data_IF_908536824353
#
_entry.id   IF_908536824353
#
_cell.length_a   1.000
_cell.length_b   1.000
_cell.length_c   1.000
_cell.angle_alpha   90.00
_cell.angle_beta   90.00
_cell.angle_gamma   90.00
#
_symmetry.space_group_name_H-M   'P 1'
#
loop_
_entity.id
_entity.type
_entity.pdbx_description
1 polymer ?
#
# COMPACT_ATOMS: atom_id res chain seq x y z
N UNK A 1 14.26 -17.27 14.22
CA UNK A 1 13.13 -16.23 13.64
C UNK A 1 13.01 -15.51 12.43
N UNK A 2 12.68 -16.33 11.36
CA UNK A 2 12.35 -15.12 9.88
C UNK A 2 11.97 -13.78 10.01
N UNK A 3 12.69 -13.05 9.66
CA UNK A 3 12.43 -11.41 10.26
C UNK A 3 11.52 -11.19 8.74
N UNK A 4 10.33 -10.47 9.53
CA UNK A 4 8.74 -10.04 8.72
C UNK A 4 9.10 -9.09 7.45
N UNK A 5 10.83 -8.47 7.85
CA UNK A 5 10.99 -7.19 7.28
C UNK A 5 11.80 -7.37 6.13
N UNK A 6 12.36 -6.49 4.83
CA UNK A 6 13.00 -6.49 4.47
C UNK A 6 13.29 -4.61 4.28
N UNK A 7 14.42 -4.22 3.29
CA UNK A 7 14.81 -3.00 2.99
C UNK A 7 14.60 -2.66 1.50
N UNK A 8 14.06 -1.52 1.24
CA UNK A 8 13.98 -1.71 -0.40
C UNK A 8 13.41 0.09 -0.29
N UNK A 9 13.55 0.60 -1.77
CA UNK A 9 12.84 1.96 -1.88
C UNK A 9 12.17 2.36 -3.28
N UNK A 10 11.25 2.58 -3.55
CA UNK A 10 10.08 2.89 -4.75
C UNK A 10 9.99 4.49 -4.91
N UNK A 11 10.02 5.18 -5.58
CA UNK A 11 9.68 6.75 -6.01
C UNK A 11 8.31 6.69 -7.79
N UNK A 12 7.94 7.58 -7.48
CA UNK A 12 7.31 8.06 -8.53
C UNK A 12 7.82 9.45 -9.08
N UNK A 13 7.49 10.20 -10.35
CA UNK A 13 7.79 11.47 -10.95
C UNK A 13 5.99 11.95 -11.40
N UNK A 14 5.50 12.79 -10.61
CA UNK A 14 4.35 13.24 -11.28
C UNK A 14 4.19 14.67 -11.83
N UNK A 15 3.96 14.89 -12.55
CA UNK A 15 3.61 16.03 -13.65
C UNK A 15 2.51 16.12 -14.42
N UNK A 16 2.65 16.80 -15.30
CA UNK A 16 1.16 17.30 -16.31
C UNK A 16 1.08 15.73 -17.14
N UNK A 17 -0.07 15.40 -17.11
CA UNK A 17 -0.61 14.53 -17.71
C UNK A 17 -1.68 14.55 -19.25
N UNK A 18 -2.03 14.17 -19.94
CA UNK A 18 -3.08 14.60 -20.97
C UNK A 18 -4.34 14.79 -19.72
N UNK A 19 -5.53 15.26 -20.87
CA UNK A 19 -6.64 15.16 -19.97
C UNK A 19 -7.28 13.86 -20.05
N UNK A 20 -7.81 13.74 -19.10
CA UNK A 20 -8.52 12.34 -18.57
C UNK A 20 -7.53 10.83 -18.23
N UNK A 21 -6.07 11.90 -18.13
CA UNK A 21 -5.21 10.62 -17.16
C UNK A 21 -4.62 11.15 -15.46
N UNK A 22 -4.22 10.15 -14.99
CA UNK A 22 -3.79 10.66 -13.87
C UNK A 22 -4.53 10.92 -12.71
N UNK A 23 -4.63 11.67 -11.88
CA UNK A 23 -5.32 11.75 -9.84
C UNK A 23 -6.70 11.90 -10.74
N UNK A 24 -7.47 11.21 -10.13
CA UNK A 24 -8.96 11.33 -10.22
C UNK A 24 -9.46 11.97 -8.75
N UNK A 25 -9.56 11.25 -7.86
CA UNK A 25 -9.91 11.00 -6.28
C UNK A 25 -8.95 11.01 -5.59
N UNK A 26 -9.19 11.28 -4.24
CA UNK A 26 -8.76 10.62 -2.90
C UNK A 26 -9.20 11.30 -1.86
N UNK A 27 -9.22 10.34 -0.90
CA UNK A 27 -9.85 10.05 0.84
C UNK A 27 -9.17 9.45 1.45
N UNK A 28 -8.86 10.35 2.57
CA UNK A 28 -7.95 9.74 3.84
C UNK A 28 -8.80 10.34 5.24
N UNK A 29 -8.54 8.89 6.18
CA UNK A 29 -9.24 8.94 7.20
C UNK A 29 -8.44 9.22 8.83
N UNK A 30 -9.13 9.69 9.52
CA UNK A 30 -8.12 9.79 10.85
C UNK A 30 -8.42 8.51 11.45
N UNK A 31 -7.13 7.70 12.12
CA UNK A 31 -7.61 6.03 12.47
C UNK A 31 -7.06 6.26 13.77
N UNK A 32 -7.87 7.31 15.03
CA UNK A 32 -8.22 7.22 16.34
C UNK A 32 -7.81 6.17 17.10
N UNK A 33 -8.23 4.80 16.39
CA UNK A 33 -8.84 3.81 16.97
C UNK A 33 -7.10 2.99 16.55
N UNK A 34 -6.35 2.97 16.00
CA UNK A 34 -4.62 2.91 16.08
C UNK A 34 -3.95 3.88 16.84
N UNK A 35 -3.89 4.81 17.02
CA UNK A 35 -2.73 5.52 17.75
C UNK A 35 -2.48 4.51 19.39
N UNK A 36 -1.33 4.87 19.06
CA UNK A 36 -0.22 4.32 20.06
C UNK A 36 0.36 2.91 20.03
N UNK A 37 -0.77 2.11 19.05
CA UNK A 37 -0.77 0.99 18.55
C UNK A 37 1.01 0.91 18.54
N UNK A 38 1.36 1.23 17.82
CA UNK A 38 2.88 1.49 17.55
C UNK A 38 3.92 2.61 18.64
N UNK A 39 5.15 2.43 18.93
CA UNK A 39 5.56 3.76 19.07
C UNK A 39 6.54 3.78 19.24
N UNK A 40 7.27 4.69 19.15
CA UNK A 40 9.06 4.70 19.01
C UNK A 40 9.65 4.97 20.84
N UNK A 41 10.65 4.05 20.92
CA UNK A 41 11.29 4.42 22.08
C UNK A 41 12.48 4.28 22.07
N UNK A 42 13.25 5.47 23.29
CA UNK A 42 14.63 5.35 23.43
C UNK A 42 15.04 3.98 24.39
N UNK A 43 15.94 2.95 23.35
CA UNK A 43 16.86 1.99 24.26
C UNK A 43 18.39 1.85 24.07
N UNK A 44 19.06 1.54 24.44
CA UNK A 44 19.97 0.97 24.22
C UNK A 44 20.79 -0.10 23.30
N UNK A 45 21.67 0.00 22.58
CA UNK A 45 21.81 -1.00 21.57
C UNK A 45 22.56 -1.91 22.65
N UNK A 46 23.53 -2.71 21.81
CA UNK A 46 24.52 -4.10 22.18
C UNK A 46 25.51 -3.23 22.58
N UNK A 47 25.94 -2.21 22.36
CA UNK A 47 27.42 -1.49 22.52
C UNK A 47 26.81 -0.41 23.50
N UNK A 48 25.94 -0.19 24.04
CA UNK A 48 25.09 0.42 24.89
C UNK A 48 25.14 2.30 24.33
N UNK A 49 25.25 2.19 23.32
CA UNK A 49 24.48 3.80 22.20
C UNK A 49 22.62 3.86 22.16
N UNK A 50 22.18 4.97 22.04
CA UNK A 50 20.81 5.13 22.52
C UNK A 50 20.55 4.79 20.92
N UNK A 51 19.51 4.21 20.68
CA UNK A 51 18.93 3.54 19.29
C UNK A 51 17.59 3.86 19.96
N UNK A 52 16.69 4.66 18.59
CA UNK A 52 15.19 4.64 18.54
C UNK A 52 14.51 2.90 17.92
N UNK A 53 13.70 2.48 18.92
CA UNK A 53 13.13 1.17 18.47
C UNK A 53 11.75 1.36 18.59
N UNK A 54 10.82 0.91 17.54
CA UNK A 54 9.45 1.19 17.81
C UNK A 54 9.18 -0.84 17.80
N UNK A 55 7.85 0.00 19.01
CA UNK A 55 7.29 -1.58 19.80
C UNK A 55 5.81 -1.19 19.58
N UNK A 56 5.33 -2.29 19.68
CA UNK A 56 3.81 -2.57 19.63
C UNK A 56 3.52 -2.67 20.83
N UNK A 57 2.07 -2.32 21.32
CA UNK A 57 1.56 -2.57 22.77
C UNK A 57 0.99 -4.23 22.56
N UNK A 58 0.57 -4.83 23.29
CA UNK A 58 0.29 -6.43 23.52
C UNK A 58 -0.66 -6.36 22.59
N UNK A 59 -2.03 -5.09 22.73
CA UNK A 59 -3.02 -5.51 21.62
C UNK A 59 -3.06 -4.95 20.53
N UNK A 60 -1.82 -4.65 19.87
CA UNK A 60 -1.89 -3.83 18.60
C UNK A 60 -2.32 -4.98 17.80
N UNK A 61 -2.05 -6.42 17.37
CA UNK A 61 -2.95 -7.37 16.43
C UNK A 61 -4.18 -7.30 16.86
N UNK A 62 -4.69 -7.08 17.62
CA UNK A 62 -6.12 -6.81 17.84
C UNK A 62 -6.69 -5.96 17.63
N UNK A 63 -6.90 -4.96 17.77
CA UNK A 63 -6.82 -3.55 17.42
C UNK A 63 -6.90 -3.33 15.62
N UNK A 64 -5.89 -3.85 15.78
CA UNK A 64 -5.45 -3.85 13.57
C UNK A 64 -6.22 -4.48 13.13
N UNK A 65 -6.44 -6.00 13.73
CA UNK A 65 -7.85 -6.79 12.91
C UNK A 65 -9.11 -6.44 12.79
N UNK A 66 -9.62 -5.97 14.35
CA UNK A 66 -10.78 -5.33 14.49
C UNK A 66 -11.29 -4.06 13.68
N UNK A 67 -9.43 -2.98 13.38
CA UNK A 67 -10.28 -1.73 12.46
C UNK A 67 -10.15 -2.17 10.82
N UNK A 68 -9.02 -2.58 10.78
CA UNK A 68 -8.50 -2.83 9.36
C UNK A 68 -9.29 -2.75 7.89
N UNK A 69 -10.52 -3.68 8.15
CA UNK A 69 -11.80 -3.98 7.40
C UNK A 69 -12.58 -2.34 7.10
N UNK A 70 -12.85 -1.56 8.42
CA UNK A 70 -14.04 -0.80 8.49
C UNK A 70 -12.58 0.75 7.77
N UNK A 71 -11.08 0.56 7.84
CA UNK A 71 -10.68 1.39 7.36
C UNK A 71 -10.02 1.47 5.71
N UNK A 72 -10.00 0.26 5.12
CA UNK A 72 -9.67 -0.05 3.89
C UNK A 72 -11.45 0.23 3.33
N UNK A 73 -12.58 0.20 3.71
CA UNK A 73 -14.38 0.33 3.25
C UNK A 73 -13.92 1.91 3.33
N UNK A 74 -13.86 2.47 3.97
CA UNK A 74 -14.16 4.14 4.07
C UNK A 74 -13.30 4.92 3.49
N UNK A 75 -11.75 4.35 3.21
CA UNK A 75 -10.99 4.99 2.11
C UNK A 75 -11.25 4.67 0.91
N UNK A 76 -11.46 2.97 0.35
CA UNK A 76 -11.57 3.04 -0.94
C UNK A 76 -13.49 3.62 -1.23
N UNK A 77 -14.17 3.22 -0.53
CA UNK A 77 -15.72 3.65 -0.84
C UNK A 77 -15.35 5.06 -1.20
N UNK A 78 -14.66 6.10 -0.08
CA UNK A 78 -14.79 7.52 -0.08
C UNK A 78 -13.61 8.27 -1.00
N UNK A 79 -13.05 7.47 -2.03
CA UNK A 79 -12.31 7.80 -2.99
C UNK A 79 -12.91 7.49 -4.52
N UNK A 80 -13.73 6.61 -4.44
CA UNK A 80 -14.69 6.04 -5.95
C UNK A 80 -15.76 6.55 -5.43
N UNK A 81 -16.55 7.13 -4.37
CA UNK A 81 -17.76 7.94 -4.61
C UNK A 81 -17.05 9.41 -5.15
N UNK A 82 -15.68 10.22 -4.63
CA UNK A 82 -15.37 11.40 -5.01
C UNK A 82 -15.02 11.34 -6.50
N UNK A 83 -14.55 9.82 -7.14
CA UNK A 83 -14.79 9.75 -8.60
C UNK A 83 -15.64 10.09 -9.50
N UNK A 84 -16.81 9.57 -8.44
CA UNK A 84 -18.45 8.95 -9.34
C UNK A 84 -18.38 7.70 -9.49
N UNK A 85 -17.20 7.06 -9.29
CA UNK A 85 -17.34 5.56 -9.87
C UNK A 85 -17.42 4.59 -8.27
N UNK A 86 -18.02 3.33 -9.06
CA UNK A 86 -18.33 2.70 -7.47
C UNK A 86 -16.77 1.44 -7.68
N UNK A 87 -16.82 0.94 -6.57
CA UNK A 87 -15.74 -0.06 -6.59
C UNK A 87 -15.38 -1.42 -7.71
N UNK A 88 -16.65 -1.83 -8.42
CA UNK A 88 -16.33 -2.37 -9.38
C UNK A 88 -16.51 -1.77 -10.61
N UNK A 89 -16.42 -0.69 -11.18
CA UNK A 89 -15.62 0.12 -12.18
C UNK A 89 -14.26 0.43 -11.93
N UNK A 90 -13.82 -0.09 -10.88
CA UNK A 90 -12.11 0.25 -10.68
C UNK A 90 -11.70 -1.24 -11.91
N UNK A 91 -10.40 -0.86 -12.37
CA UNK A 91 -10.12 -1.99 -13.35
C UNK A 91 -8.92 -3.19 -12.13
N UNK A 92 -8.32 -2.48 -11.26
CA UNK A 92 -7.43 -2.41 -10.59
C UNK A 92 -6.98 -1.94 -9.01
N UNK A 93 -6.24 -2.78 -7.90
CA UNK A 93 -6.06 -2.59 -6.87
C UNK A 93 -4.59 -2.77 -6.39
N UNK A 94 -3.98 -1.68 -6.05
CA UNK A 94 -2.79 -1.99 -5.37
C UNK A 94 -2.79 -1.46 -3.79
N UNK A 95 -2.45 -2.14 -3.16
CA UNK A 95 -2.58 -2.56 -1.64
C UNK A 95 -1.08 -2.25 -0.87
N UNK A 96 -1.28 -1.46 -0.08
CA UNK A 96 0.32 -1.76 0.86
C UNK A 96 -0.07 -2.87 1.41
N UNK A 97 0.86 -3.78 1.40
CA UNK A 97 0.77 -5.26 1.79
C UNK A 97 2.14 -5.56 2.99
N UNK A 98 2.16 -4.90 4.30
CA UNK A 98 2.34 -5.29 5.16
C UNK A 98 3.13 -6.75 5.80
N UNK A 99 2.13 -7.61 5.14
CA UNK A 99 1.81 -8.93 5.92
C UNK A 99 1.36 -10.07 4.67
N UNK A 100 1.80 -11.32 4.10
CA UNK A 100 1.60 -11.87 2.63
C UNK A 100 -0.14 -12.02 2.85
N UNK A 101 -0.82 -12.16 4.08
CA UNK A 101 -1.97 -12.25 3.35
C UNK A 101 -2.64 -10.97 3.52
N UNK A 102 -2.56 -9.72 3.37
CA UNK A 102 -3.28 -8.65 3.43
C UNK A 102 -3.99 -8.08 1.85
N UNK A 103 -3.22 -8.64 0.97
CA UNK A 103 -3.82 -8.08 -0.50
C UNK A 103 -5.21 -9.55 -0.60
N UNK A 104 -5.20 -10.88 -0.38
CA UNK A 104 -6.04 -11.17 -0.33
C UNK A 104 -7.36 -10.97 0.48
N UNK A 105 -7.21 -10.30 1.81
CA UNK A 105 -7.96 -9.98 2.42
C UNK A 105 -8.18 -8.91 2.08
N UNK A 106 -7.83 -7.52 1.48
CA UNK A 106 -8.26 -6.42 1.22
C UNK A 106 -9.54 -6.79 -0.28
N UNK A 107 -9.13 -7.99 -0.81
CA UNK A 107 -9.80 -8.04 -2.06
C UNK A 107 -11.00 -8.86 -1.44
N UNK A 108 -11.25 -9.92 -0.83
CA UNK A 108 -12.00 -10.58 -0.09
C UNK A 108 -12.83 -9.45 0.74
N UNK A 109 -12.01 -8.63 1.63
CA UNK A 109 -12.77 -7.48 2.46
C UNK A 109 -13.67 -6.30 1.26
N UNK A 110 -13.50 -5.77 0.08
CA UNK A 110 -14.09 -4.83 -0.84
C UNK A 110 -15.02 -5.62 -2.03
N UNK A 111 -14.97 -7.03 -1.60
CA UNK A 111 -15.85 -8.06 -2.69
C UNK A 111 -15.61 -7.83 -4.29
N UNK A 112 -13.52 -7.92 -4.36
CA UNK A 112 -13.45 -7.49 -5.75
C UNK A 112 -12.67 -8.83 -6.11
N UNK A 113 -12.49 -8.69 -7.76
CA UNK A 113 -11.89 -10.13 -7.81
C UNK A 113 -10.71 -10.11 -7.22
N UNK A 114 -9.54 -11.56 -7.05
CA UNK A 114 -8.54 -11.09 -6.27
C UNK A 114 -7.44 -11.00 -7.40
N UNK A 115 -7.77 -11.69 -9.05
CA UNK A 115 -7.28 -10.95 -9.79
C UNK A 115 -6.87 -9.91 -10.42
N UNK A 116 -7.71 -8.90 -9.78
CA UNK A 116 -7.34 -7.35 -10.16
C UNK A 116 -6.51 -6.70 -8.68
N UNK A 117 -5.67 -7.55 -8.14
CA UNK A 117 -4.66 -7.01 -7.29
C UNK A 117 -3.36 -7.82 -7.33
N UNK A 118 -2.27 -7.31 -6.66
CA UNK A 118 -1.12 -8.14 -6.96
C UNK A 118 -0.05 -7.55 -5.76
N UNK A 119 0.22 -8.55 -4.97
CA UNK A 119 1.93 -8.68 -3.84
C UNK A 119 3.15 -9.21 -4.21
N UNK A 120 4.13 -8.09 -3.93
CA UNK A 120 5.22 -8.96 -4.09
C UNK A 120 5.72 -9.38 -2.16
N UNK A 121 4.76 -9.62 -1.88
CA UNK A 121 5.20 -9.38 -0.23
C UNK A 121 6.05 -11.23 0.15
N UNK A 122 5.83 -12.25 -0.78
CA UNK A 122 6.27 -13.38 -0.86
C UNK A 122 7.51 -13.07 -1.50
N UNK A 123 8.15 -11.91 -2.15
CA UNK A 123 9.61 -11.93 -2.99
C UNK A 123 10.32 -10.70 -1.77
N UNK A 124 9.58 -9.92 -1.37
CA UNK A 124 10.55 -8.97 -0.43
C UNK A 124 10.16 -8.85 0.93
N UNK A 125 9.19 -9.42 1.49
CA UNK A 125 8.61 -9.22 2.65
C UNK A 125 8.13 -7.87 2.76
N UNK A 126 8.11 -7.42 4.27
CA UNK A 126 7.45 -5.74 4.72
C UNK A 126 9.30 -4.83 4.30
N UNK A 127 8.52 -4.53 3.35
CA UNK A 127 9.82 -3.37 3.12
C UNK A 127 8.96 -1.58 3.32
N UNK A 128 7.84 -1.75 3.89
CA UNK A 128 7.14 -1.12 4.46
C UNK A 128 6.70 -0.09 3.42
N UNK A 129 6.66 1.51 3.27
CA UNK A 129 6.03 2.37 2.24
C UNK A 129 6.78 2.15 1.24
N UNK A 130 7.79 1.38 0.60
CA UNK A 130 8.51 1.20 -0.20
C UNK A 130 7.56 0.01 -1.30
N UNK A 131 7.03 -0.80 -0.37
CA UNK A 131 5.57 -1.95 -0.94
C UNK A 131 4.47 -1.19 -1.93
N UNK A 132 4.01 -0.23 -1.73
CA UNK A 132 3.04 0.54 -2.96
C UNK A 132 3.45 0.89 -4.32
N UNK A 133 4.69 1.38 -4.40
CA UNK A 133 5.30 2.20 -5.61
C UNK A 133 5.98 0.59 -6.55
N UNK A 134 6.65 -1.01 -5.65
CA UNK A 134 7.28 -1.51 -5.99
C UNK A 134 6.05 -2.64 -6.13
N UNK A 135 4.66 -2.68 -5.75
CA UNK A 135 3.69 -2.99 -6.28
C UNK A 135 2.82 -2.71 -7.38
N UNK A 136 2.78 -1.24 -7.70
CA UNK A 136 2.49 -0.61 -8.66
C UNK A 136 3.80 -1.01 -10.24
N UNK A 137 4.89 -0.65 -9.98
CA UNK A 137 5.90 -1.12 -10.62
C UNK A 137 5.97 -2.69 -11.17
N UNK A 138 5.38 -3.82 -10.65
CA UNK A 138 5.34 -5.09 -10.53
C UNK A 138 4.21 -5.29 -11.65
N UNK A 139 2.88 -4.64 -11.08
CA UNK A 139 1.57 -5.19 -11.89
C UNK A 139 2.03 -4.43 -13.45
N UNK A 140 2.77 -2.99 -13.43
CA UNK A 140 2.63 -2.45 -14.85
C UNK A 140 3.64 -3.28 -15.51
N UNK A 141 4.84 -3.63 -15.15
CA UNK A 141 5.59 -4.42 -15.65
C UNK A 141 5.53 -6.29 -16.11
N UNK A 142 4.41 -6.67 -15.34
CA UNK A 142 3.60 -7.95 -15.75
C UNK A 142 2.41 -7.66 -16.60
N UNK A 143 2.31 -6.61 -16.93
CA UNK A 143 1.10 -6.05 -17.64
C UNK A 143 -0.10 -6.44 -17.41
N UNK A 144 0.26 -6.88 -16.15
CA UNK A 144 -1.38 -6.84 -15.10
C UNK A 144 -2.24 -5.56 -14.96
N UNK A 145 -1.56 -4.48 -14.94
CA UNK A 145 -1.97 -3.17 -15.00
C UNK A 145 -0.98 -1.87 -16.10
N UNK A 146 -2.25 -2.05 -17.03
CA UNK A 146 -2.08 -0.93 -18.58
C UNK A 146 -2.53 -0.20 -18.32
N UNK A 147 -2.41 1.05 -19.81
CA UNK A 147 -2.53 2.22 -20.25
C UNK A 147 -4.21 2.18 -20.65
N UNK A 148 -4.87 3.03 -19.63
CA UNK A 148 -5.94 3.82 -19.72
C UNK A 148 -7.13 2.95 -18.84
N UNK A 149 -6.26 2.33 -17.96
CA UNK A 149 -7.26 1.64 -16.92
C UNK A 149 -6.94 2.61 -15.36
N UNK A 150 -8.07 1.93 -14.76
CA UNK A 150 -8.19 2.74 -13.46
C UNK A 150 -7.44 1.82 -12.38
N UNK A 151 -6.66 2.60 -11.47
CA UNK A 151 -5.65 2.01 -10.14
C UNK A 151 -6.44 2.36 -8.70
N UNK A 152 -6.92 1.44 -8.05
CA UNK A 152 -7.41 2.62 -6.47
C UNK A 152 -5.86 1.42 -5.82
N UNK A 153 -5.06 2.62 -5.36
CA UNK A 153 -4.32 2.74 -4.54
C UNK A 153 -4.67 3.07 -2.88
N UNK A 154 -4.82 2.02 -2.03
CA UNK A 154 -4.76 1.97 -0.87
C UNK A 154 -3.54 1.89 0.24
N UNK A 155 -3.08 2.60 1.22
CA UNK A 155 -2.28 2.29 2.29
C UNK A 155 -2.79 2.87 3.62
N UNK A 156 -2.67 2.01 4.87
CA UNK A 156 -3.01 2.33 6.27
C UNK A 156 -1.13 3.04 6.57
N UNK A 157 -1.46 4.05 7.09
CA UNK A 157 -0.57 4.93 8.13
C UNK A 157 0.10 4.09 8.94
N UNK A 158 0.96 4.06 9.34
CA UNK A 158 1.63 3.73 10.77
C UNK A 158 1.00 3.75 12.07
N UNK A 159 0.30 5.08 12.14
CA UNK A 159 0.10 5.32 13.31
C UNK A 159 -1.78 5.93 13.36
N UNK A 160 -1.92 7.17 13.11
CA UNK A 160 -3.01 7.83 13.20
C UNK A 160 -3.95 7.99 11.51
N UNK A 161 -3.17 7.13 10.42
CA UNK A 161 -4.10 8.04 9.63
C UNK A 161 -4.27 6.91 8.45
N UNK A 162 -5.15 6.52 7.63
CA UNK A 162 -5.53 5.65 6.15
C UNK A 162 -5.46 6.81 4.79
N UNK A 163 -5.43 6.03 3.88
CA UNK A 163 -5.68 7.08 2.83
C UNK A 163 -6.43 5.61 1.14
N UNK A 164 -6.66 6.71 0.20
CA UNK A 164 -7.02 5.65 -0.75
C UNK A 164 -6.84 7.08 -1.90
N UNK A 165 -6.66 6.51 -3.27
CA UNK A 165 -6.14 7.14 -4.08
C UNK A 165 -6.29 6.70 -5.52
N UNK A 166 -7.35 7.51 -6.03
CA UNK A 166 -7.77 6.77 -7.67
C UNK A 166 -7.04 7.45 -8.63
N UNK A 167 -6.81 6.34 -9.71
CA UNK A 167 -5.59 7.12 -10.75
C UNK A 167 -6.33 6.52 -11.72
N UNK A 168 -6.25 7.51 -12.89
CA UNK A 168 -6.19 6.52 -14.41
C UNK A 168 -4.53 6.25 -15.08
N UNK A 169 -4.34 5.12 -14.87
CA UNK A 169 -2.82 4.95 -15.44
C UNK A 169 -2.88 5.10 -16.67
N UNK A 170 -1.96 6.29 -16.82
CA UNK A 170 -1.39 6.85 -18.16
C UNK A 170 -0.74 5.74 -19.01
N UNK A 171 0.01 6.26 -20.04
CA UNK A 171 1.79 5.64 -20.87
C UNK A 171 2.63 6.19 -19.33
N UNK A 172 2.65 5.51 -18.10
CA UNK A 172 3.88 5.69 -17.58
C UNK A 172 5.17 4.62 -17.59
N UNK A 173 6.19 5.31 -18.18
CA UNK A 173 7.47 5.15 -18.52
C UNK A 173 7.95 4.34 -16.72
N UNK A 174 8.28 2.77 -17.21
CA UNK A 174 8.73 2.30 -15.99
C UNK A 174 10.51 2.16 -16.24
N UNK A 175 11.38 2.21 -14.88
CA UNK A 175 12.37 2.46 -14.78
C UNK A 175 12.91 0.58 -15.18
N UNK A 176 14.23 0.79 -16.01
CA UNK A 176 14.60 -0.66 -15.68
C UNK A 176 15.17 -0.98 -14.53
N UNK A 177 15.48 -1.99 -13.63
CA UNK A 177 16.58 -2.61 -12.85
C UNK A 177 17.61 -1.53 -13.21
N UNK A 178 18.34 -1.85 -12.24
CA UNK A 178 20.21 -1.45 -12.32
C UNK A 178 20.43 -2.63 -13.00
N UNK A 179 21.42 -1.90 -14.03
CA UNK A 179 22.43 -3.22 -14.87
C UNK A 179 22.52 -4.03 -13.52
N UNK A 180 22.66 -5.29 -13.85
CA UNK A 180 22.86 -6.94 -12.91
C UNK A 180 22.79 -7.26 -12.12
N UNK A 181 21.30 -6.38 -11.77
CA UNK A 181 19.95 -6.91 -10.61
C UNK A 181 18.89 -7.99 -11.45
N UNK A 182 19.31 -9.31 -11.64
CA UNK A 182 18.49 -10.87 -11.51
C UNK A 182 17.52 -10.75 -10.78
N UNK A 183 16.33 -10.48 -11.04
CA UNK A 183 15.51 -10.54 -10.18
C UNK A 183 14.71 -12.05 -10.51
N UNK A 184 15.36 -12.81 -9.16
CA UNK A 184 14.99 -14.48 -8.94
C UNK A 184 13.59 -14.29 -8.44
#
# INVERSE_FOLDING_TARGET
MRSIHGDGGGAFVVGRVPDGEGYLASHSIHTADTCDTWYYQLELDDDGAPARVMRARPETGRILRRTVETHLRRCCDGAAARAGMRLDDVDFFVFHTPTAWFASFAANALGIDPERTTSVYERFANVGPALTPINLHHAAKTGRLREGQTVMIYGPGSVSSAAAVLLRWGDVPLSNPPTGMVYR
#
